data_IF_585333636882
#
_entry.id   IF_585333636882
#
_cell.length_a   1.000
_cell.length_b   1.000
_cell.length_c   1.000
_cell.angle_alpha   90.00
_cell.angle_beta   90.00
_cell.angle_gamma   90.00
#
_symmetry.space_group_name_H-M   'P 1'
#
loop_
_entity.id
_entity.type
_entity.pdbx_description
1 polymer ?
#
# COMPACT_ATOMS: atom_id res chain seq x y z
N UNK A 1 5.43 -12.37 11.97
CA UNK A 1 6.20 -11.29 11.25
C UNK A 1 4.94 -11.44 10.03
N UNK A 2 4.49 -10.08 10.18
CA UNK A 2 3.15 -9.54 9.35
C UNK A 2 3.84 -9.19 7.63
N UNK A 3 3.14 -9.48 6.78
CA UNK A 3 3.55 -9.28 5.83
C UNK A 3 2.65 -8.40 4.99
N UNK A 4 1.97 -7.65 5.94
CA UNK A 4 1.66 -6.23 5.27
C UNK A 4 1.19 -5.49 6.60
N UNK A 5 1.07 -4.49 7.21
CA UNK A 5 0.71 -3.30 8.12
C UNK A 5 -0.63 -2.86 8.18
N UNK A 6 -0.85 -1.82 7.01
CA UNK A 6 -2.25 -1.17 6.33
C UNK A 6 -2.53 -1.88 5.16
N UNK A 7 -4.36 -1.44 5.94
CA UNK A 7 -5.48 -2.29 5.36
C UNK A 7 -6.63 -1.19 4.90
N UNK A 8 -7.37 -1.31 3.97
CA UNK A 8 -8.36 -0.66 3.73
C UNK A 8 -9.22 -1.67 3.87
N UNK A 9 -10.80 -0.78 3.90
CA UNK A 9 -11.82 -1.66 3.44
C UNK A 9 -12.13 -1.61 2.55
N UNK A 10 -12.65 -3.21 2.20
CA UNK A 10 -12.97 -3.66 0.56
C UNK A 10 -13.86 -4.84 0.67
N UNK A 11 -14.69 -5.20 0.06
CA UNK A 11 -15.39 -6.34 -0.02
C UNK A 11 -14.91 -7.27 -1.00
N UNK A 12 -14.30 -6.36 -2.17
CA UNK A 12 -13.36 -7.07 -3.16
C UNK A 12 -12.13 -6.53 -4.01
N UNK A 13 -11.20 -7.19 -4.65
CA UNK A 13 -10.81 -6.37 -5.11
C UNK A 13 -11.33 -6.08 -6.55
N UNK A 14 -10.84 -4.71 -7.11
CA UNK A 14 -11.44 -4.62 -8.30
C UNK A 14 -12.80 -5.28 -8.66
N UNK A 15 -13.43 -5.17 -9.75
CA UNK A 15 -14.89 -5.95 -9.64
C UNK A 15 -15.42 -7.23 -9.05
N UNK A 16 -14.56 -7.52 -8.43
CA UNK A 16 -14.66 -8.59 -7.79
C UNK A 16 -14.37 -10.04 -7.98
N UNK A 17 -14.16 -9.86 -9.19
CA UNK A 17 -13.92 -11.25 -10.66
C UNK A 17 -12.23 -11.72 -9.38
N UNK A 18 -12.13 -13.19 -10.33
CA UNK A 18 -10.67 -14.02 -9.74
C UNK A 18 -9.87 -13.23 -10.89
N UNK A 19 -9.99 -12.82 -12.17
CA UNK A 19 -9.21 -11.69 -12.90
C UNK A 19 -8.30 -11.17 -11.90
N UNK A 20 -9.31 -10.16 -11.36
CA UNK A 20 -8.87 -9.07 -10.84
C UNK A 20 -7.75 -9.15 -9.41
N UNK A 21 -8.01 -10.61 -8.92
CA UNK A 21 -7.37 -10.79 -7.52
C UNK A 21 -6.62 -11.30 -8.35
N UNK A 22 -6.27 -12.36 -8.58
CA UNK A 22 -5.31 -12.79 -9.37
C UNK A 22 -4.11 -11.69 -9.72
N UNK A 23 -4.39 -10.80 -10.72
CA UNK A 23 -3.46 -10.03 -10.80
C UNK A 23 -3.23 -8.93 -9.58
N UNK A 24 -4.25 -8.41 -8.96
CA UNK A 24 -3.48 -8.04 -7.84
C UNK A 24 -2.58 -8.74 -6.69
N UNK A 25 -2.83 -10.24 -6.62
CA UNK A 25 -1.85 -11.12 -6.16
C UNK A 25 -0.67 -11.17 -6.62
N UNK A 26 -0.24 -10.95 -7.97
CA UNK A 26 0.63 -10.93 -8.83
C UNK A 26 1.81 -9.66 -8.31
N UNK A 27 0.58 -8.63 -8.16
CA UNK A 27 1.37 -7.27 -7.73
C UNK A 27 1.94 -7.60 -6.63
N UNK A 28 1.21 -7.67 -5.50
CA UNK A 28 1.40 -7.77 -4.28
C UNK A 28 2.62 -9.16 -3.82
N UNK A 29 2.60 -9.87 -4.34
CA UNK A 29 3.83 -11.00 -4.22
C UNK A 29 4.94 -10.11 -5.24
N UNK A 30 4.67 -9.66 -6.08
CA UNK A 30 6.18 -8.80 -6.87
C UNK A 30 6.83 -7.71 -6.35
N UNK A 31 5.90 -7.15 -5.21
CA UNK A 31 6.18 -6.19 -4.44
C UNK A 31 6.80 -6.23 -3.19
N UNK A 32 6.36 -7.37 -2.43
CA UNK A 32 7.11 -8.06 -1.15
C UNK A 32 8.38 -8.39 -1.58
N UNK A 33 8.14 -9.73 -2.98
CA UNK A 33 9.32 -10.25 -3.24
C UNK A 33 10.00 -9.58 -4.42
N UNK A 34 10.72 -8.47 -4.53
CA UNK A 34 10.84 -8.32 -5.73
C UNK A 34 12.17 -8.63 -6.81
N UNK A 35 12.70 -9.67 -6.22
CA UNK A 35 13.52 -10.81 -6.58
C UNK A 35 12.92 -12.39 -6.97
N UNK A 36 11.84 -12.34 -6.70
CA UNK A 36 10.89 -13.45 -6.87
C UNK A 36 11.03 -14.71 -8.01
N UNK A 37 11.01 -15.79 -8.16
CA UNK A 37 11.72 -16.47 -8.47
C UNK A 37 10.63 -17.30 -9.52
N UNK A 38 9.03 -16.67 -9.39
CA UNK A 38 8.26 -16.70 -9.92
C UNK A 38 7.98 -16.37 -11.55
N UNK A 39 8.23 -18.00 -12.75
CA UNK A 39 8.45 -18.39 -14.28
C UNK A 39 7.05 -17.27 -14.74
N UNK A 40 5.74 -18.01 -13.87
CA UNK A 40 4.39 -17.89 -14.19
C UNK A 40 3.66 -18.14 -13.48
N UNK A 41 1.93 -17.01 -13.67
CA UNK A 41 0.87 -17.56 -13.15
C UNK A 41 -0.46 -18.39 -13.97
N UNK A 42 -0.75 -19.18 -13.56
CA UNK A 42 -1.64 -19.76 -13.72
C UNK A 42 -2.75 -19.41 -14.39
N UNK A 43 -3.57 -19.15 -14.96
CA UNK A 43 -5.07 -19.47 -14.62
C UNK A 43 -5.58 -20.92 -15.11
N UNK A 44 -6.88 -21.05 -14.74
CA UNK A 44 -7.28 -22.22 -14.75
C UNK A 44 -8.17 -22.47 -15.35
N UNK A 45 -8.02 -22.16 -16.88
CA UNK A 45 -9.01 -22.30 -18.04
C UNK A 45 -8.89 -22.97 -18.83
N UNK A 46 -8.24 -24.01 -18.09
CA UNK A 46 -8.20 -25.70 -18.77
C UNK A 46 -8.21 -26.69 -17.60
N UNK A 47 -8.39 -25.98 -16.48
CA UNK A 47 -8.94 -27.29 -15.67
C UNK A 47 -10.38 -27.36 -15.67
N UNK A 48 -10.64 -28.78 -15.10
CA UNK A 48 -12.15 -29.17 -15.21
C UNK A 48 -13.01 -28.31 -13.69
N UNK A 49 -14.26 -29.29 -13.73
CA UNK A 49 -14.94 -28.47 -12.25
C UNK A 49 -14.41 -28.08 -11.14
N UNK A 50 -13.02 -28.06 -10.76
CA UNK A 50 -12.52 -28.04 -9.59
C UNK A 50 -11.74 -26.24 -9.75
N UNK A 51 -11.46 -25.98 -10.47
CA UNK A 51 -11.01 -24.69 -10.69
C UNK A 51 -11.92 -23.14 -11.13
N UNK A 52 -11.53 -22.70 -10.54
CA UNK A 52 -12.46 -20.99 -10.67
C UNK A 52 -11.75 -20.33 -12.25
N UNK A 53 -12.07 -19.54 -13.02
CA UNK A 53 -12.28 -18.77 -14.11
C UNK A 53 -12.27 -17.82 -13.47
N UNK A 54 -11.05 -17.19 -14.86
CA UNK A 54 -10.99 -15.31 -14.63
C UNK A 54 -12.10 -14.64 -14.28
N UNK A 55 -12.99 -15.13 -14.88
CA UNK A 55 -14.32 -14.25 -15.22
C UNK A 55 -15.35 -14.66 -14.30
N UNK A 56 -15.46 -15.53 -12.98
CA UNK A 56 -16.01 -16.02 -11.85
C UNK A 56 -15.39 -15.15 -11.19
N UNK A 57 -17.07 -15.01 -10.29
CA UNK A 57 -17.02 -14.60 -8.93
C UNK A 57 -16.05 -14.99 -7.47
N UNK A 58 -14.81 -14.26 -7.02
CA UNK A 58 -14.36 -14.53 -6.13
C UNK A 58 -15.31 -15.33 -4.95
N UNK A 59 -15.38 -16.50 -4.76
CA UNK A 59 -15.92 -17.05 -3.56
C UNK A 59 -15.71 -16.17 -1.78
N UNK A 60 -17.16 -15.51 -1.36
CA UNK A 60 -17.05 -14.52 0.08
C UNK A 60 -17.02 -15.46 1.09
N UNK A 61 -16.99 -15.26 2.20
CA UNK A 61 -16.90 -16.05 3.58
C UNK A 61 -18.26 -16.33 3.73
N UNK A 62 -18.85 -17.12 4.61
CA UNK A 62 -20.25 -16.84 4.98
C UNK A 62 -20.50 -18.52 5.71
N UNK A 63 -21.77 -19.12 5.75
CA UNK A 63 -21.90 -20.13 6.05
C UNK A 63 -22.96 -21.14 5.49
N UNK A 64 -23.14 -20.71 3.74
CA UNK A 64 -23.31 -21.92 2.92
C UNK A 64 -22.18 -22.37 2.76
N UNK A 65 -22.85 -23.89 1.76
CA UNK A 65 -21.82 -24.74 1.28
C UNK A 65 -20.75 -24.15 -0.37
N UNK A 66 -21.35 -22.67 -0.75
CA UNK A 66 -20.31 -22.54 -1.34
C UNK A 66 -19.50 -21.14 -0.80
N UNK A 67 -19.18 -21.08 0.13
CA UNK A 67 -18.85 -19.80 0.99
C UNK A 67 -17.20 -20.68 1.28
N UNK A 68 -16.34 -19.73 1.68
CA UNK A 68 -14.92 -20.30 2.51
C UNK A 68 -15.24 -20.21 3.04
N UNK A 69 -14.33 -21.92 3.88
CA UNK A 69 -14.39 -21.91 5.41
C UNK A 69 -13.04 -21.54 5.61
N UNK A 70 -11.69 -22.09 4.67
CA UNK A 70 -10.79 -21.29 4.95
C UNK A 70 -9.95 -21.21 3.37
N UNK A 71 -8.75 -20.29 3.47
CA UNK A 71 -7.79 -20.14 2.35
C UNK A 71 -7.12 -21.61 2.58
N UNK A 72 -6.61 -21.86 1.87
CA UNK A 72 -5.54 -22.74 1.15
C UNK A 72 -3.97 -22.78 0.39
N UNK A 73 -2.99 -21.95 1.39
CA UNK A 73 -1.71 -21.71 0.50
C UNK A 73 -0.87 -22.66 0.50
N UNK A 74 -0.26 -23.83 -0.15
CA UNK A 74 0.81 -24.72 -0.41
C UNK A 74 1.69 -24.82 -1.33
N UNK A 75 2.72 -25.26 -0.85
CA UNK A 75 3.84 -25.23 -1.72
C UNK A 75 4.43 -26.81 -2.28
N UNK A 76 4.09 -27.25 -3.50
CA UNK A 76 4.24 -28.67 -3.81
C UNK A 76 5.60 -29.04 -4.46
N UNK A 77 6.15 -30.06 -5.01
CA UNK A 77 7.49 -30.54 -5.55
C UNK A 77 6.33 -30.69 -7.26
N UNK A 78 7.10 -30.05 -8.05
CA UNK A 78 6.35 -29.48 -9.29
C UNK A 78 6.91 -30.87 -10.73
N UNK A 79 8.43 -31.54 -9.82
CA UNK A 79 8.86 -32.56 -10.48
C UNK A 79 10.09 -32.23 -11.22
N UNK A 80 9.15 -32.16 -12.81
CA UNK A 80 10.19 -31.51 -13.87
C UNK A 80 9.76 -29.93 -14.03
N UNK A 81 9.41 -29.12 -13.20
CA UNK A 81 8.56 -27.59 -13.15
C UNK A 81 8.69 -27.50 -12.01
N UNK A 82 9.91 -27.26 -11.37
CA UNK A 82 10.38 -26.62 -10.25
C UNK A 82 9.35 -26.72 -9.47
N UNK A 83 8.73 -25.80 -7.94
CA UNK A 83 8.06 -25.73 -6.91
C UNK A 83 7.12 -25.16 -7.48
N UNK A 84 5.54 -25.31 -7.15
CA UNK A 84 4.30 -24.94 -7.11
C UNK A 84 3.73 -24.79 -6.23
N UNK A 85 3.52 -23.48 -6.35
CA UNK A 85 2.75 -22.68 -4.79
C UNK A 85 0.95 -22.65 -5.62
N UNK A 86 0.30 -23.47 -4.28
CA UNK A 86 -1.27 -23.45 -5.11
C UNK A 86 -1.82 -22.54 -3.91
N UNK A 87 -2.81 -22.33 -4.93
CA UNK A 87 -3.33 -21.21 -3.94
C UNK A 87 -5.37 -21.23 -4.55
N UNK A 88 -5.69 -22.15 -2.94
CA UNK A 88 -6.75 -22.48 -3.58
C UNK A 88 -8.02 -21.80 -2.31
N UNK A 89 -9.06 -22.28 -2.24
CA UNK A 89 -10.32 -22.23 -1.41
C UNK A 89 -11.04 -23.04 -0.96
N UNK A 90 -10.92 -23.77 0.64
CA UNK A 90 -11.71 -24.69 1.11
C UNK A 90 -12.53 -24.56 1.14
N UNK A 91 -13.89 -25.21 0.69
CA UNK A 91 -15.15 -24.32 0.85
C UNK A 91 -15.87 -25.36 2.22
N UNK A 92 -17.09 -24.62 2.35
CA UNK A 92 -17.78 -25.51 3.26
C UNK A 92 -18.80 -26.95 2.90
N UNK A 93 -18.70 -27.02 1.93
CA UNK A 93 -19.08 -28.31 1.25
C UNK A 93 -18.71 -29.31 1.37
N UNK A 94 -16.88 -28.87 1.62
CA UNK A 94 -15.99 -29.96 1.67
C UNK A 94 -15.27 -30.15 0.43
N UNK A 95 -15.42 -29.60 -0.32
CA UNK A 95 -14.75 -29.23 -1.61
C UNK A 95 -13.05 -27.87 -1.55
N UNK A 96 -12.57 -28.14 -2.60
CA UNK A 96 -11.17 -27.41 -3.08
C UNK A 96 -11.81 -27.30 -4.11
N UNK A 97 -12.11 -25.78 -4.18
CA UNK A 97 -11.38 -24.85 -5.39
C UNK A 97 -9.92 -24.07 -5.96
N UNK A 98 -9.68 -24.67 -6.89
CA UNK A 98 -8.29 -23.56 -7.21
C UNK A 98 -8.87 -21.93 -7.66
N UNK A 99 -8.22 -21.25 -6.67
CA UNK A 99 -7.86 -19.89 -7.26
C UNK A 99 -6.81 -19.84 -8.20
N UNK A 100 -6.04 -20.39 -8.22
CA UNK A 100 -4.81 -20.21 -9.21
C UNK A 100 -3.63 -20.85 -8.94
N UNK A 101 -2.46 -20.87 -9.74
CA UNK A 101 -1.64 -21.58 -8.51
C UNK A 101 -0.46 -20.89 -9.52
N UNK A 102 1.53 -21.30 -8.74
CA UNK A 102 2.67 -20.08 -9.68
C UNK A 102 3.83 -20.93 -9.51
N UNK A 103 4.29 -21.20 -10.92
CA UNK A 103 5.22 -21.84 -10.56
C UNK A 103 7.08 -21.20 -10.28
N UNK A 104 7.10 -21.66 -9.40
CA UNK A 104 8.32 -21.20 -9.43
C UNK A 104 9.89 -21.66 -9.34
N UNK A 105 11.00 -21.13 -9.73
CA UNK A 105 12.78 -21.75 -9.63
C UNK A 105 12.89 -21.49 -8.38
N UNK A 106 12.59 -20.36 -7.77
CA UNK A 106 13.20 -20.34 -6.23
C UNK A 106 13.36 -21.51 -5.01
N UNK A 107 13.99 -21.53 -3.64
CA UNK A 107 14.26 -21.74 -2.57
C UNK A 107 12.99 -22.19 -2.28
N UNK A 108 12.69 -23.78 -1.33
CA UNK A 108 11.66 -23.94 -0.24
C UNK A 108 11.54 -22.81 0.31
N UNK A 109 12.14 -22.54 1.11
CA UNK A 109 12.07 -21.04 2.02
C UNK A 109 11.07 -20.21 1.55
N UNK A 110 11.80 -19.46 -0.09
CA UNK A 110 11.05 -18.41 -0.65
C UNK A 110 9.77 -18.97 -0.99
N UNK A 111 9.78 -19.92 -1.40
CA UNK A 111 8.21 -20.52 -2.27
C UNK A 111 7.45 -20.28 -0.96
N UNK A 112 7.60 -21.06 0.24
CA UNK A 112 6.85 -21.00 1.32
C UNK A 112 6.53 -19.33 2.24
N UNK A 113 7.53 -18.55 2.21
CA UNK A 113 7.20 -17.58 2.45
C UNK A 113 6.19 -16.28 1.65
N UNK A 114 6.06 -16.60 0.32
CA UNK A 114 5.20 -16.17 -0.69
C UNK A 114 4.06 -17.00 -0.48
N UNK A 115 3.72 -17.93 -0.13
CA UNK A 115 2.65 -19.14 -0.10
C UNK A 115 1.62 -17.93 1.21
N UNK A 116 2.66 -18.02 2.15
CA UNK A 116 2.16 -17.80 3.87
C UNK A 116 1.88 -16.17 3.50
N UNK A 117 2.54 -15.19 2.74
CA UNK A 117 2.14 -14.36 1.99
C UNK A 117 0.85 -13.85 1.64
N UNK A 118 0.25 -14.62 0.69
CA UNK A 118 -1.29 -14.91 -0.15
C UNK A 118 -1.98 -15.19 1.04
N UNK A 119 -1.57 -16.26 1.17
CA UNK A 119 -2.52 -16.71 3.06
C UNK A 119 -2.88 -15.65 3.30
N UNK A 120 -2.26 -14.60 4.32
CA UNK A 120 -2.74 -13.76 5.47
C UNK A 120 -3.09 -12.98 4.65
N UNK A 121 -3.17 -12.42 3.81
CA UNK A 121 -3.40 -11.44 2.15
C UNK A 121 -5.07 -11.55 2.05
N UNK A 122 -5.07 -12.95 1.20
CA UNK A 122 -6.68 -13.68 1.52
C UNK A 122 -7.42 -13.61 2.57
N UNK A 123 -6.62 -13.98 3.64
CA UNK A 123 -7.62 -14.27 4.50
C UNK A 123 -7.72 -13.06 5.23
N UNK A 124 -7.38 -11.85 5.03
CA UNK A 124 -7.71 -10.11 5.43
C UNK A 124 -8.86 -10.13 4.92
N UNK A 125 -8.49 -10.16 3.24
CA UNK A 125 -9.62 -9.69 2.46
C UNK A 125 -10.99 -10.42 2.80
N UNK A 126 -11.11 -11.91 2.48
CA UNK A 126 -12.08 -12.72 2.58
C UNK A 126 -13.04 -12.77 3.63
N UNK A 127 -12.52 -12.30 5.39
CA UNK A 127 -12.84 -13.16 6.73
C UNK A 127 -12.88 -11.60 7.30
N UNK A 128 -12.26 -10.56 7.13
CA UNK A 128 -12.34 -9.26 7.73
C UNK A 128 -13.00 -7.85 7.09
N UNK A 129 -12.52 -8.22 5.10
CA UNK A 129 -12.66 -7.30 4.71
C UNK A 129 -12.05 -6.10 4.56
N UNK A 130 -10.63 -6.69 4.63
CA UNK A 130 -9.37 -6.02 4.81
C UNK A 130 -8.55 -5.77 3.98
N UNK A 131 -8.55 -4.96 2.74
CA UNK A 131 -7.43 -5.27 1.81
C UNK A 131 -6.37 -4.54 1.85
N UNK A 132 -4.53 -5.56 1.76
CA UNK A 132 -3.41 -4.85 1.98
C UNK A 132 -3.41 -3.36 0.76
N UNK A 133 -2.83 -2.46 1.61
CA UNK A 133 -2.61 -1.31 1.24
C UNK A 133 -0.96 -1.38 0.06
N UNK A 134 -0.08 -2.11 0.09
CA UNK A 134 0.75 -2.10 -0.30
C UNK A 134 0.71 -2.12 -2.05
N UNK A 135 0.00 -2.73 -2.79
CA UNK A 135 -0.16 -2.54 -4.11
C UNK A 135 -0.92 -1.28 -4.55
N UNK A 136 -1.60 -0.37 -3.85
CA UNK A 136 -2.53 0.90 -4.39
C UNK A 136 -1.44 1.91 -3.84
N UNK A 137 -0.33 1.44 -2.44
CA UNK A 137 1.11 2.55 -2.68
C UNK A 137 1.65 2.59 -3.82
N UNK A 138 2.24 1.36 -4.10
CA UNK A 138 3.23 1.20 -5.14
C UNK A 138 2.25 1.75 -6.28
N UNK A 139 0.92 1.37 -6.63
CA UNK A 139 0.65 2.10 -8.29
C UNK A 139 0.56 3.88 -7.83
N UNK A 140 1.07 4.22 -6.93
CA UNK A 140 1.64 5.78 -6.69
C UNK A 140 2.64 6.32 -7.54
N UNK A 141 3.55 5.12 -7.41
CA UNK A 141 5.02 5.45 -7.93
C UNK A 141 4.81 5.77 -9.35
N UNK A 142 5.63 6.41 -10.20
CA UNK A 142 5.76 5.99 -11.22
C UNK A 142 6.37 4.83 -12.18
N UNK A 143 6.05 4.73 -13.36
CA UNK A 143 7.28 3.57 -13.45
C UNK A 143 6.92 3.39 -15.16
N UNK A 144 7.89 2.53 -15.90
CA UNK A 144 8.02 2.71 -17.54
C UNK A 144 6.88 2.12 -17.96
N UNK A 145 6.30 0.85 -17.10
CA UNK A 145 5.43 0.26 -17.45
C UNK A 145 5.20 -0.40 -16.26
N UNK A 146 3.78 -0.93 -16.42
CA UNK A 146 2.67 -1.43 -15.43
C UNK A 146 3.30 -2.84 -14.39
N UNK A 147 4.07 -3.55 -14.99
CA UNK A 147 4.71 -4.84 -15.13
C UNK A 147 6.25 -4.30 -14.07
N UNK A 148 6.55 -3.39 -14.55
CA UNK A 148 8.09 -2.85 -13.88
C UNK A 148 7.90 -2.86 -12.43
N UNK A 149 9.16 -3.84 -11.98
CA UNK A 149 9.78 -3.81 -10.74
C UNK A 149 10.30 -2.42 -10.16
N UNK A 150 10.62 -1.82 -10.45
CA UNK A 150 11.58 -0.57 -10.00
C UNK A 150 10.57 0.63 -10.57
N UNK A 151 10.67 1.65 -9.94
CA UNK A 151 9.95 2.91 -10.35
C UNK A 151 10.81 3.94 -11.12
N UNK A 152 10.91 4.67 -11.71
CA UNK A 152 11.14 5.67 -12.54
C UNK A 152 11.79 7.29 -11.80
N UNK A 153 10.94 6.98 -10.54
CA UNK A 153 10.82 8.11 -10.08
C UNK A 153 12.92 8.57 -9.45
N UNK A 154 13.35 9.44 -9.93
CA UNK A 154 14.78 9.37 -9.22
C UNK A 154 14.98 10.38 -8.02
N UNK A 155 13.86 11.42 -7.88
CA UNK A 155 14.41 12.30 -6.95
C UNK A 155 14.03 11.62 -5.40
N UNK A 156 14.61 11.97 -4.94
CA UNK A 156 14.46 11.44 -3.01
C UNK A 156 13.15 11.72 -2.31
N UNK A 157 12.23 10.67 -2.36
CA UNK A 157 11.21 10.45 -1.31
C UNK A 157 11.47 10.94 -0.18
N UNK A 158 10.71 11.77 0.30
CA UNK A 158 10.31 11.41 2.19
C UNK A 158 9.40 11.19 2.78
N UNK A 159 9.33 10.16 3.31
CA UNK A 159 8.25 9.41 4.09
C UNK A 159 8.26 10.59 5.69
N UNK A 160 7.18 11.17 5.82
CA UNK A 160 7.05 12.20 6.74
C UNK A 160 5.60 11.35 7.45
N UNK A 161 6.44 10.64 8.87
CA UNK A 161 5.46 10.20 9.68
C UNK A 161 5.15 11.02 11.23
N UNK A 162 3.89 11.67 11.57
CA UNK A 162 3.30 11.77 12.65
C UNK A 162 2.77 10.76 13.13
N UNK A 163 2.53 11.05 15.00
CA UNK A 163 2.03 10.46 15.76
C UNK A 163 0.09 10.05 15.28
N UNK A 164 -0.04 10.32 14.15
CA UNK A 164 -1.68 10.18 14.07
C UNK A 164 -1.45 10.59 12.13
N UNK A 165 -0.79 11.00 11.21
CA UNK A 165 -0.38 11.26 9.81
C UNK A 165 0.60 10.84 9.29
N UNK A 166 0.40 11.14 7.67
CA UNK A 166 2.01 10.73 7.06
C UNK A 166 1.46 11.72 5.68
N UNK A 167 2.93 11.88 5.23
CA UNK A 167 3.11 12.82 4.33
C UNK A 167 3.71 11.68 3.47
N UNK A 168 4.09 11.47 2.04
CA UNK A 168 4.99 10.95 1.49
C UNK A 168 5.19 11.69 0.22
N UNK A 169 6.50 12.30 -0.19
CA UNK A 169 6.06 13.17 -1.25
C UNK A 169 7.79 13.33 -1.64
N UNK A 170 7.95 13.44 -3.21
CA UNK A 170 9.39 13.67 -3.53
C UNK A 170 9.53 14.94 -3.31
N UNK A 171 11.31 15.62 -3.51
CA UNK A 171 11.86 16.18 -3.71
C UNK A 171 11.61 17.83 -4.73
N UNK A 172 10.71 16.52 -5.82
CA UNK A 172 10.23 17.73 -7.20
C UNK A 172 8.81 18.36 -6.58
N UNK A 173 8.39 18.14 -5.48
CA UNK A 173 6.53 18.52 -5.23
C UNK A 173 5.75 17.39 -5.37
N UNK A 174 5.66 16.34 -6.21
CA UNK A 174 5.13 15.55 -6.33
C UNK A 174 4.49 14.84 -4.85
N UNK A 175 3.27 14.63 -4.76
CA UNK A 175 2.61 14.15 -3.49
C UNK A 175 2.08 12.54 -3.99
N UNK A 176 2.93 11.92 -3.02
CA UNK A 176 2.33 10.30 -3.17
C UNK A 176 1.46 10.04 -2.26
N UNK A 177 1.23 10.44 -1.18
CA UNK A 177 0.22 9.83 0.17
C UNK A 177 0.73 11.25 1.11
N UNK A 178 -0.95 11.73 1.41
CA UNK A 178 -0.79 12.48 2.53
C UNK A 178 -2.27 11.93 3.08
N UNK A 179 -2.36 11.93 4.36
CA UNK A 179 -3.74 11.17 5.28
C UNK A 179 -3.46 12.16 6.77
N UNK A 180 -4.07 12.00 7.44
CA UNK A 180 -4.46 12.03 8.32
C UNK A 180 -5.54 11.21 9.46
N UNK A 181 -5.46 10.70 10.32
CA UNK A 181 -6.01 10.04 11.53
C UNK A 181 -6.06 10.74 12.18
N UNK A 182 -6.19 12.06 12.88
CA UNK A 182 -6.54 12.95 13.99
C UNK A 182 -7.50 12.58 14.86
N UNK A 183 -9.19 12.30 13.63
CA UNK A 183 -10.34 12.69 14.38
C UNK A 183 -10.82 10.69 14.23
N UNK A 184 -9.80 10.06 14.45
CA UNK A 184 -10.05 8.64 15.01
C UNK A 184 -9.51 8.05 16.39
N UNK A 185 -9.34 9.50 17.07
CA UNK A 185 -8.64 8.62 18.46
C UNK A 185 -7.72 8.04 18.79
N UNK A 186 -7.90 6.86 19.30
CA UNK A 186 -6.69 6.28 20.08
C UNK A 186 -6.28 4.96 18.95
N UNK A 187 -7.25 4.72 17.78
CA UNK A 187 -6.12 4.24 16.48
C UNK A 187 -5.40 5.23 15.63
N UNK A 188 -5.41 6.35 15.60
CA UNK A 188 -5.02 7.47 14.83
C UNK A 188 -2.80 6.61 14.64
N UNK A 189 -2.94 6.64 15.79
CA UNK A 189 -1.33 6.28 15.86
C UNK A 189 -0.58 4.99 15.17
N UNK A 190 -2.03 4.17 15.55
CA UNK A 190 -1.64 2.78 15.38
C UNK A 190 -1.32 2.55 13.51
N UNK A 191 -2.59 3.81 13.17
CA UNK A 191 -3.15 3.60 11.53
C UNK A 191 -1.79 4.96 10.62
N UNK A 192 -1.34 5.46 11.27
CA UNK A 192 -0.14 6.38 10.46
C UNK A 192 0.82 5.49 10.87
N UNK A 193 1.33 4.65 11.41
CA UNK A 193 2.57 3.94 11.81
C UNK A 193 2.50 2.83 10.74
N UNK A 194 1.55 1.76 10.38
CA UNK A 194 1.13 0.78 9.93
C UNK A 194 1.33 1.43 8.42
N UNK A 195 1.16 2.61 8.16
CA UNK A 195 0.92 3.08 6.71
C UNK A 195 2.30 3.34 6.37
N UNK A 196 2.97 4.34 7.52
CA UNK A 196 4.47 4.61 7.23
C UNK A 196 5.28 3.02 7.15
N UNK A 197 5.39 2.08 7.84
CA UNK A 197 5.68 0.76 7.96
C UNK A 197 5.73 0.50 5.94
N UNK A 198 4.47 0.06 5.89
CA UNK A 198 4.05 -0.87 4.46
C UNK A 198 4.74 0.72 3.47
N UNK A 199 4.52 1.41 3.45
CA UNK A 199 5.71 2.77 2.30
C UNK A 199 7.26 2.63 2.36
N UNK A 200 7.37 2.34 3.60
CA UNK A 200 8.75 2.27 3.73
C UNK A 200 9.45 0.57 3.02
N UNK A 201 8.56 0.02 2.83
CA UNK A 201 8.56 -1.67 2.65
C UNK A 201 8.47 -1.34 0.82
N UNK A 202 7.33 -0.35 0.17
CA UNK A 202 7.51 -0.27 -1.03
C UNK A 202 8.66 0.61 -1.94
N UNK A 203 8.76 1.30 -0.97
CA UNK A 203 9.82 2.18 -1.74
C UNK A 203 11.45 1.44 -1.32
N UNK A 204 11.76 0.40 -0.61
CA UNK A 204 12.82 -0.33 -0.70
C UNK A 204 12.93 -1.20 -1.50
N UNK A 205 11.75 -2.20 -1.93
CA UNK A 205 11.34 -3.01 -2.79
C UNK A 205 11.08 -2.21 -4.42
N UNK A 206 11.03 -1.40 -4.77
CA UNK A 206 10.40 -0.65 -5.75
C UNK A 206 11.92 0.54 -6.22
N UNK A 207 13.29 -0.24 -5.07
CA UNK A 207 14.50 0.65 -5.65
C UNK A 207 14.51 2.02 -5.81
N UNK A 208 13.54 2.67 -4.65
CA UNK A 208 13.30 4.46 -5.01
C UNK A 208 13.88 4.96 -3.81
N UNK A 209 14.84 6.03 -4.18
CA UNK A 209 15.28 6.49 -3.44
C UNK A 209 14.70 7.69 -2.01
N UNK A 210 14.79 7.15 -1.04
CA UNK A 210 13.85 7.50 0.15
C UNK A 210 14.63 7.90 1.31
N UNK A 211 14.05 8.54 2.35
CA UNK A 211 14.66 8.91 3.55
C UNK A 211 13.26 9.04 4.68
N UNK A 212 13.52 8.31 5.89
CA UNK A 212 12.27 8.17 6.87
C UNK A 212 12.94 9.60 7.95
N UNK A 213 11.66 10.27 8.10
CA UNK A 213 11.79 11.40 9.29
C UNK A 213 10.42 11.26 9.86
N UNK A 214 10.38 10.97 11.52
CA UNK A 214 9.63 10.83 12.04
C UNK A 214 9.70 12.84 12.80
N UNK A 215 8.59 13.03 12.35
CA UNK A 215 8.08 14.56 12.85
C UNK A 215 6.94 14.60 13.59
N UNK A 216 7.25 14.35 14.96
CA UNK A 216 6.18 14.31 16.05
C UNK A 216 4.87 15.42 16.20
N UNK A 217 5.14 16.16 15.63
CA UNK A 217 3.73 17.54 15.93
C UNK A 217 3.57 18.46 14.25
N UNK A 218 2.70 17.48 13.16
CA UNK A 218 2.55 18.40 12.03
C UNK A 218 1.31 18.21 11.78
N UNK A 219 0.61 19.01 11.27
CA UNK A 219 -0.82 19.36 10.94
C UNK A 219 -0.55 19.13 9.05
N UNK A 220 -1.40 17.99 8.71
CA UNK A 220 -1.83 17.47 7.58
C UNK A 220 -3.34 18.18 7.27
N UNK A 221 -3.51 18.88 6.09
CA UNK A 221 -4.96 19.23 5.61
C UNK A 221 -5.40 19.14 4.59
N UNK A 222 -6.19 18.12 4.37
CA UNK A 222 -6.50 17.80 3.03
C UNK A 222 -6.70 18.43 1.32
N UNK A 223 -7.02 19.39 1.65
CA UNK A 223 -7.31 20.50 0.76
C UNK A 223 -5.87 21.17 0.26
N UNK A 224 -4.65 21.12 0.80
CA UNK A 224 -3.36 21.83 1.00
C UNK A 224 -2.25 20.44 0.66
N UNK A 225 -2.75 19.27 -0.42
CA UNK A 225 -1.52 18.42 -0.73
C UNK A 225 -0.24 19.19 -1.04
N UNK A 226 0.70 18.58 -0.19
CA UNK A 226 2.18 18.98 -0.90
C UNK A 226 2.79 19.95 0.57
N UNK A 227 1.80 20.55 1.20
CA UNK A 227 2.22 21.55 2.30
C UNK A 227 2.63 21.19 3.22
N UNK A 228 3.54 21.17 4.03
CA UNK A 228 4.32 20.53 5.53
C UNK A 228 4.33 21.89 6.33
N UNK A 229 3.26 21.31 7.28
CA UNK A 229 2.48 22.64 8.51
C UNK A 229 3.44 22.09 9.62
N UNK A 230 4.27 22.11 10.02
CA UNK A 230 4.89 21.90 11.37
C UNK A 230 5.05 22.66 12.17
N UNK A 231 4.61 22.19 13.96
CA UNK A 231 4.41 23.08 15.02
C UNK A 231 6.06 22.61 15.23
N UNK A 232 6.61 23.96 15.23
CA UNK A 232 8.15 23.59 15.75
C UNK A 232 8.52 24.72 17.24
N UNK A 233 7.01 24.81 17.85
CA UNK A 233 7.09 25.36 19.40
C UNK A 233 8.14 24.44 19.94
N UNK A 234 8.76 25.20 20.87
CA UNK A 234 9.52 24.81 22.09
C UNK A 234 8.61 24.97 23.66
N UNK A 235 9.18 24.28 24.18
CA UNK A 235 8.00 23.99 25.57
C UNK A 235 7.59 25.22 26.08
N UNK A 236 6.53 25.13 26.28
CA UNK A 236 5.20 26.32 26.57
C UNK A 236 4.88 26.74 25.68
N UNK A 237 5.43 27.34 24.51
CA UNK A 237 4.87 28.09 23.03
C UNK A 237 4.56 27.16 22.02
N UNK A 238 3.20 27.12 21.77
CA UNK A 238 2.66 26.64 20.04
C UNK A 238 3.52 27.80 19.37
N UNK A 239 4.01 26.85 17.59
CA UNK A 239 4.53 28.12 17.11
C UNK A 239 4.38 26.87 15.32
N UNK A 240 3.94 27.27 14.44
CA UNK A 240 3.85 26.47 13.09
C UNK A 240 4.56 27.47 12.29
N UNK A 241 5.19 26.40 11.84
CA UNK A 241 6.27 26.68 9.94
C UNK A 241 5.33 25.96 8.90
N UNK A 242 5.71 26.47 8.25
CA UNK A 242 4.50 26.42 6.16
C UNK A 242 5.88 26.07 5.51
N UNK A 243 5.66 24.99 4.90
CA UNK A 243 7.03 24.85 4.09
C UNK A 243 5.82 24.29 2.61
N UNK A 244 6.20 24.85 1.70
CA UNK A 244 4.72 25.15 0.57
C UNK A 244 5.42 23.90 -0.11
N UNK A 245 5.12 23.20 -1.08
CA UNK A 245 5.46 22.04 -2.23
C UNK A 245 6.42 22.34 -2.83
N UNK A 246 7.49 21.79 -3.00
CA UNK A 246 8.53 21.65 -3.71
C UNK A 246 9.75 22.55 -2.65
N UNK A 247 9.55 22.96 -1.67
CA UNK A 247 10.79 23.78 -0.49
C UNK A 247 11.47 22.78 0.11
N UNK A 248 12.55 23.10 0.51
CA UNK A 248 13.16 22.14 1.23
C UNK A 248 13.68 22.81 2.22
N UNK A 249 13.01 21.75 3.40
CA UNK A 249 13.29 21.43 4.92
C UNK A 249 14.33 22.14 5.44
N UNK A 250 15.53 22.26 5.07
CA UNK A 250 16.84 22.34 5.33
C UNK A 250 17.36 23.81 5.12
N UNK A 251 16.48 24.89 4.24
CA UNK A 251 16.35 26.14 3.78
C UNK A 251 15.49 26.63 4.25
N UNK A 252 15.61 27.75 5.44
CA UNK A 252 14.58 28.88 6.12
C UNK A 252 14.05 29.52 4.96
N UNK A 253 14.73 29.28 4.40
CA UNK A 253 13.99 30.98 3.08
C UNK A 253 13.23 30.21 2.75
N UNK A 254 12.72 28.91 2.28
CA UNK A 254 11.44 28.01 1.64
C UNK A 254 10.33 27.91 2.49
N UNK A 255 10.33 28.26 3.60
CA UNK A 255 9.26 28.99 4.34
C UNK A 255 8.22 29.97 4.54
N UNK A 256 6.89 29.80 4.47
CA UNK A 256 6.13 30.77 4.50
C UNK A 256 6.08 31.51 5.49
N UNK A 257 6.56 31.58 6.78
CA UNK A 257 7.27 31.75 8.15
C UNK A 257 6.74 31.59 9.69
N UNK A 258 6.75 31.93 10.52
CA UNK A 258 6.16 31.47 11.83
C UNK A 258 4.14 31.98 11.75
N UNK A 259 3.55 30.79 12.50
CA UNK A 259 2.67 30.88 12.78
C UNK A 259 2.28 30.92 14.05
N UNK A 260 1.16 31.81 14.63
CA UNK A 260 1.28 31.31 16.45
C UNK A 260 0.06 30.26 16.44
N UNK A 261 -0.39 29.68 15.84
CA UNK A 261 -1.93 28.44 15.98
C UNK A 261 -1.62 27.91 14.60
N UNK A 262 -2.41 26.70 14.76
CA UNK A 262 -2.39 25.93 13.30
C UNK A 262 -3.18 26.29 12.44
N UNK A 263 -4.44 27.24 12.98
CA UNK A 263 -5.44 27.65 11.69
C UNK A 263 -4.84 28.76 11.07
N UNK A 264 -3.59 29.80 11.90
CA UNK A 264 -3.30 30.47 11.23
C UNK A 264 -2.29 30.10 9.85
N UNK A 265 -1.33 29.09 10.08
CA UNK A 265 -0.71 28.49 9.09
C UNK A 265 -1.56 27.70 8.04
N UNK A 266 -2.58 27.42 8.50
CA UNK A 266 -3.50 26.83 7.73
C UNK A 266 -4.09 27.67 6.22
N UNK A 267 -4.54 28.92 6.86
CA UNK A 267 -4.98 30.38 6.60
C UNK A 267 -3.58 30.64 5.46
N UNK A 268 -2.54 30.48 5.63
CA UNK A 268 -1.21 31.17 5.02
C UNK A 268 -0.86 30.38 4.13
N UNK A 269 -0.93 29.03 3.87
CA UNK A 269 -1.10 27.97 3.10
C UNK A 269 -2.00 27.80 2.31
N UNK A 270 -3.31 28.40 2.68
CA UNK A 270 -4.44 28.59 1.46
C UNK A 270 -4.12 29.38 0.34
N UNK A 271 -3.98 30.78 1.28
CA UNK A 271 -3.35 31.78 0.89
C UNK A 271 -2.18 32.01 -0.45
N UNK A 272 -1.13 31.33 -0.26
CA UNK A 272 0.02 31.07 -0.74
C UNK A 272 -0.49 30.11 -2.02
N UNK A 273 -1.20 28.75 -1.37
CA UNK A 273 -2.16 28.11 -2.57
C UNK A 273 -2.98 28.71 -3.98
N UNK A 274 -3.74 29.81 -3.45
CA UNK A 274 -4.40 30.50 -3.72
C UNK A 274 -3.60 31.58 -5.26
N UNK A 275 -2.36 32.37 -4.62
CA UNK A 275 -1.64 32.90 -5.16
C UNK A 275 -0.95 32.54 -6.58
N UNK A 276 -0.44 30.52 -6.68
CA UNK A 276 0.00 30.01 -7.15
C UNK A 276 -0.69 28.67 -7.93
N UNK A 277 -1.93 28.84 -8.05
CA UNK A 277 -2.96 28.35 -8.72
C UNK A 277 -3.16 29.17 -10.19
N UNK A 278 -3.36 28.66 -11.79
CA UNK A 278 -3.39 29.68 -12.46
C UNK A 278 -4.57 29.37 -12.52
N UNK A 279 -4.85 31.26 -12.64
CA UNK A 279 -6.47 31.48 -13.03
C UNK A 279 -6.73 30.84 -14.25
N UNK A 280 -7.88 30.22 -14.45
CA UNK A 280 -8.69 29.47 -14.92
C UNK A 280 -9.13 30.71 -16.02
N UNK A 281 -8.62 30.32 -17.21
CA UNK A 281 -8.98 31.44 -18.58
C UNK A 281 -9.70 31.20 -18.78
#
# INVERSE_FOLDING_TARGET
MSYFNAVCKANAVGDGTVGELVSWLEKFVSILFPDNSIEYWADNQYTGKSGLKRTDSVPAAGLTDACVHHVACYVREGSNEGRIIEILFYLRSGDYVSLTWAKTFGSADESWSIARAVDEALTSLIFFGDLPELVTMANKLPRAYRSARETTLKAEITVLSSPDSILVSSASGLVLDARSWAEQGSFAGDNATAVAMDWVTVLTNMKANFRLVKDQHRLIVADLPGYVISNRGVEGCTGFYVLPPGGKAHDDRDYLGYFPSGEDAIAAARDHQARHLPVAA
#
